data_IF_909519407171
#
_entry.id   IF_909519407171
#
_cell.length_a   1.000
_cell.length_b   1.000
_cell.length_c   1.000
_cell.angle_alpha   90.00
_cell.angle_beta   90.00
_cell.angle_gamma   90.00
#
_symmetry.space_group_name_H-M   'P 1'
#
loop_
_entity.id
_entity.type
_entity.pdbx_description
1 polymer ?
#
# COMPACT_ATOMS: atom_id res chain seq x y z
N UNK A 1 -29.96 52.76 -39.35
CA UNK A 1 -31.17 52.38 -39.12
C UNK A 1 -31.05 50.89 -38.46
N UNK A 2 -31.97 50.06 -38.42
CA UNK A 2 -32.34 48.51 -37.44
C UNK A 2 -31.49 47.65 -38.40
N UNK A 3 -30.66 46.44 -38.06
CA UNK A 3 -30.92 45.81 -37.10
C UNK A 3 -28.94 44.97 -36.88
N UNK A 4 -28.99 43.97 -35.98
CA UNK A 4 -29.58 42.98 -35.12
C UNK A 4 -28.94 42.46 -34.59
N UNK A 5 -28.94 42.95 -32.94
CA UNK A 5 -29.59 41.49 -32.12
C UNK A 5 -28.62 40.04 -32.30
N UNK A 6 -28.18 39.36 -31.46
CA UNK A 6 -28.39 38.02 -31.24
C UNK A 6 -27.45 37.69 -29.41
N UNK A 7 -27.92 36.71 -29.20
CA UNK A 7 -27.61 36.73 -27.62
C UNK A 7 -27.19 35.43 -26.98
N UNK A 8 -26.01 35.43 -26.45
CA UNK A 8 -25.73 34.92 -24.81
C UNK A 8 -24.60 35.06 -24.56
N UNK A 9 -24.81 35.29 -22.68
CA UNK A 9 -25.19 35.03 -22.05
C UNK A 9 -24.71 33.58 -21.03
N UNK A 10 -23.90 33.49 -20.28
CA UNK A 10 -23.59 32.49 -19.31
C UNK A 10 -22.58 31.63 -20.12
N UNK A 11 -21.64 31.18 -19.59
CA UNK A 11 -20.92 29.98 -18.98
C UNK A 11 -19.93 29.69 -17.71
N UNK A 12 -21.15 30.59 -16.52
CA UNK A 12 -19.98 30.47 -15.18
C UNK A 12 -20.55 28.81 -15.02
N UNK A 13 -19.60 28.13 -15.29
CA UNK A 13 -19.24 26.67 -15.07
C UNK A 13 -18.51 26.37 -13.81
N UNK A 14 -19.67 26.11 -12.86
CA UNK A 14 -19.27 25.68 -11.52
C UNK A 14 -18.36 24.76 -10.90
N UNK A 15 -16.89 24.99 -10.99
CA UNK A 15 -15.88 24.04 -11.01
C UNK A 15 -16.11 23.15 -9.36
N UNK A 16 -17.22 23.11 -8.91
CA UNK A 16 -17.36 22.49 -7.79
C UNK A 16 -18.30 20.81 -7.79
N UNK A 17 -17.22 20.16 -8.56
CA UNK A 17 -17.32 18.77 -8.45
C UNK A 17 -16.72 18.13 -7.01
N UNK A 18 -17.94 17.84 -6.67
CA UNK A 18 -17.82 17.12 -5.25
C UNK A 18 -17.07 15.90 -4.72
N UNK A 19 -15.40 15.98 -5.15
CA UNK A 19 -14.75 14.60 -4.74
C UNK A 19 -15.21 14.11 -3.96
N UNK A 20 -15.75 12.83 -3.70
CA UNK A 20 -16.62 12.14 -2.70
C UNK A 20 -15.37 11.97 -1.59
N UNK A 21 -15.16 12.65 -0.51
CA UNK A 21 -14.36 12.46 0.63
C UNK A 21 -14.00 11.35 1.20
N UNK A 22 -13.37 10.26 0.74
CA UNK A 22 -12.93 8.89 1.05
C UNK A 22 -12.60 9.03 2.86
N UNK A 23 -12.98 8.16 3.37
CA UNK A 23 -12.71 8.14 4.66
C UNK A 23 -11.09 7.91 4.67
N UNK A 24 -10.47 8.57 6.50
CA UNK A 24 -9.00 7.89 7.04
C UNK A 24 -8.67 6.46 7.47
N UNK A 25 -8.14 5.66 7.38
CA UNK A 25 -8.21 4.35 7.41
C UNK A 25 -7.41 4.15 8.75
N UNK A 26 -6.19 4.95 9.24
CA UNK A 26 -5.91 5.25 10.74
C UNK A 26 -5.83 6.60 11.31
N UNK A 27 -5.40 7.31 12.46
CA UNK A 27 -5.27 8.12 12.77
C UNK A 27 -4.43 8.93 12.36
N UNK A 28 -4.34 10.34 12.08
CA UNK A 28 -3.46 11.41 12.14
C UNK A 28 -3.05 12.56 13.06
N UNK A 29 -2.01 12.86 13.19
CA UNK A 29 -1.15 14.20 13.72
C UNK A 29 -0.80 13.83 14.70
N UNK A 30 -0.57 14.39 15.72
CA UNK A 30 0.68 14.37 17.26
C UNK A 30 0.44 12.43 17.38
N UNK A 31 1.50 11.74 17.17
CA UNK A 31 1.06 10.37 17.97
C UNK A 31 0.45 9.53 17.07
N UNK A 32 -0.15 10.08 16.03
CA UNK A 32 -1.38 9.45 15.22
C UNK A 32 -0.15 8.17 14.39
N UNK A 33 -0.70 7.00 13.79
CA UNK A 33 -0.28 6.28 12.55
C UNK A 33 0.41 7.01 11.45
N UNK A 34 -0.20 8.49 11.11
CA UNK A 34 0.35 9.00 9.67
C UNK A 34 0.68 8.02 8.70
N UNK A 35 -0.47 7.48 8.11
CA UNK A 35 -0.31 6.82 6.89
C UNK A 35 -0.64 7.92 5.79
N UNK A 36 0.64 7.77 4.92
CA UNK A 36 0.61 8.78 4.03
C UNK A 36 -0.57 8.91 3.32
N UNK A 37 -1.37 8.37 2.75
CA UNK A 37 -2.33 8.69 2.20
C UNK A 37 -3.89 8.79 3.09
N UNK A 38 -3.99 8.74 4.55
CA UNK A 38 -4.81 9.53 5.04
C UNK A 38 -4.14 11.23 5.74
N UNK A 39 -3.00 11.50 6.10
CA UNK A 39 -2.09 12.38 5.84
C UNK A 39 -2.26 13.30 4.71
N UNK A 40 -2.96 12.86 3.45
CA UNK A 40 -2.80 13.48 2.58
C UNK A 40 -4.53 14.02 1.98
N UNK A 41 -5.16 12.92 2.70
CA UNK A 41 -6.81 13.34 2.84
C UNK A 41 -6.87 14.44 4.06
N UNK A 42 -6.27 14.50 4.81
CA UNK A 42 -6.33 15.28 6.37
C UNK A 42 -5.61 17.19 5.51
N UNK A 43 -4.54 16.62 4.85
CA UNK A 43 -4.31 17.78 3.89
C UNK A 43 -5.13 18.45 3.38
N UNK A 44 -5.73 18.08 2.21
CA UNK A 44 -6.91 18.35 1.44
C UNK A 44 -7.62 19.11 2.15
N UNK A 45 -8.38 18.37 3.18
CA UNK A 45 -9.01 18.86 3.74
C UNK A 45 -8.78 20.34 4.33
N UNK A 46 -7.84 20.65 5.03
CA UNK A 46 -7.11 21.27 5.94
C UNK A 46 -7.06 22.67 4.67
N UNK A 47 -6.61 22.47 3.51
CA UNK A 47 -6.06 23.21 2.75
C UNK A 47 -7.24 23.84 1.64
N UNK A 48 -8.59 23.15 1.37
CA UNK A 48 -9.87 23.29 1.26
C UNK A 48 -10.32 24.35 2.23
N UNK A 49 -10.03 24.58 3.00
CA UNK A 49 -10.84 25.18 4.68
C UNK A 49 -9.77 26.40 5.10
N UNK A 50 -8.79 26.59 3.94
CA UNK A 50 -7.96 27.66 4.13
C UNK A 50 -6.85 27.68 4.95
N UNK A 51 -6.26 26.78 5.46
CA UNK A 51 -4.85 26.55 6.35
C UNK A 51 -4.07 26.57 4.92
N UNK A 52 -2.62 27.24 5.00
CA UNK A 52 -1.76 27.46 4.60
C UNK A 52 -0.79 26.08 4.61
N UNK A 53 -0.39 25.10 4.50
CA UNK A 53 0.37 23.83 4.63
C UNK A 53 1.95 23.81 3.49
N UNK A 54 2.10 25.49 3.39
CA UNK A 54 3.69 25.79 2.60
C UNK A 54 3.36 24.87 1.56
N UNK A 55 4.56 25.04 1.04
CA UNK A 55 4.98 24.58 -0.38
C UNK A 55 5.62 23.66 -0.70
N UNK A 56 5.42 22.42 0.24
CA UNK A 56 5.89 21.23 -0.32
C UNK A 56 4.97 20.05 -1.19
N UNK A 57 5.15 19.38 -0.60
CA UNK A 57 4.69 17.83 -2.04
C UNK A 57 4.95 18.18 -3.16
N UNK A 58 4.67 17.38 -4.45
CA UNK A 58 5.03 17.39 -5.72
C UNK A 58 4.28 18.23 -6.23
N UNK A 59 3.10 18.98 -6.20
CA UNK A 59 2.48 20.41 -6.96
C UNK A 59 2.59 21.91 -6.67
N UNK A 60 3.90 21.66 -5.28
CA UNK A 60 4.27 23.03 -4.16
C UNK A 60 2.87 23.49 -3.37
N UNK A 61 2.00 22.63 -3.05
CA UNK A 61 1.04 22.98 -2.56
C UNK A 61 0.53 22.20 -0.89
N UNK A 62 1.71 21.77 -0.44
CA UNK A 62 1.84 21.82 0.94
C UNK A 62 1.32 20.07 1.14
N UNK A 63 1.00 19.32 -0.03
CA UNK A 63 0.03 17.87 0.04
C UNK A 63 1.20 16.68 -0.24
N UNK A 64 1.97 16.45 0.65
CA UNK A 64 3.24 15.95 0.78
C UNK A 64 2.72 14.71 1.08
N UNK A 65 1.90 14.28 2.14
CA UNK A 65 1.69 13.63 3.06
C UNK A 65 2.46 12.70 4.52
N UNK A 66 3.82 14.10 4.80
CA UNK A 66 3.83 14.07 5.38
C UNK A 66 3.47 14.85 7.06
N UNK A 67 3.16 13.94 7.93
CA UNK A 67 2.55 14.89 9.29
C UNK A 67 3.35 15.23 10.27
N UNK A 68 4.26 16.46 9.41
CA UNK A 68 5.07 17.58 10.02
C UNK A 68 4.94 18.30 11.05
N UNK A 69 5.97 19.45 11.29
CA UNK A 69 5.28 20.36 12.50
C UNK A 69 4.88 20.93 11.67
N UNK A 70 3.95 21.76 10.60
CA UNK A 70 2.87 22.29 10.07
C UNK A 70 1.66 21.75 9.94
N UNK A 71 1.60 20.29 9.58
CA UNK A 71 0.59 19.31 9.36
C UNK A 71 -0.03 19.20 10.72
N UNK A 72 0.77 18.90 11.58
CA UNK A 72 0.22 19.22 13.28
C UNK A 72 -0.33 20.19 13.52
N UNK A 73 0.43 21.58 13.61
CA UNK A 73 -0.35 22.75 13.94
C UNK A 73 -1.56 22.89 13.02
N UNK A 74 -1.76 22.39 12.01
CA UNK A 74 -2.91 23.05 11.61
C UNK A 74 -4.23 22.25 12.15
N UNK A 75 -3.70 20.77 12.13
CA UNK A 75 -5.02 19.76 12.78
C UNK A 75 -4.99 20.92 14.26
N UNK A 76 -3.92 20.98 15.48
CA UNK A 76 -4.41 21.60 16.65
C UNK A 76 -5.06 23.05 16.71
N UNK A 77 -4.54 24.22 15.17
CA UNK A 77 -5.72 25.26 14.95
C UNK A 77 -6.88 24.93 14.75
N UNK A 78 -7.27 23.95 13.69
CA UNK A 78 -8.56 23.74 13.57
C UNK A 78 -9.72 23.45 14.67
N UNK A 79 -8.49 22.11 15.40
CA UNK A 79 -9.61 21.96 16.62
C UNK A 79 -9.62 22.88 17.71
N UNK A 80 -8.58 23.79 18.22
CA UNK A 80 -8.74 25.01 18.48
C UNK A 80 -9.94 25.76 18.40
N UNK A 81 -10.61 25.95 16.98
CA UNK A 81 -11.24 26.75 16.34
C UNK A 81 -12.66 26.10 16.02
N UNK A 82 -12.95 25.09 16.06
CA UNK A 82 -13.90 24.39 15.85
C UNK A 82 -14.85 23.86 17.27
N UNK A 83 -14.02 23.52 18.26
CA UNK A 83 -14.53 22.80 19.58
C UNK A 83 -14.00 23.69 20.46
N UNK A 84 -15.29 22.91 22.05
CA UNK A 84 -14.94 23.49 23.03
C UNK A 84 -13.92 22.56 24.11
N UNK A 85 -12.97 22.41 23.78
CA UNK A 85 -12.18 21.24 24.39
C UNK A 85 -10.85 21.53 24.18
N UNK A 86 -9.42 20.90 24.83
CA UNK A 86 -8.18 21.18 24.74
C UNK A 86 -7.17 20.42 23.32
N UNK A 87 -7.16 21.42 22.52
CA UNK A 87 -6.36 20.64 21.26
C UNK A 87 -5.60 19.63 21.74
N UNK A 88 -5.89 18.44 21.02
CA UNK A 88 -4.55 17.04 21.23
C UNK A 88 -3.88 17.24 19.91
N UNK A 89 -4.37 17.85 18.77
CA UNK A 89 -3.07 17.37 17.59
C UNK A 89 -3.38 15.97 16.92
N UNK A 90 -4.58 15.36 17.16
CA UNK A 90 -5.32 14.20 17.04
C UNK A 90 -6.26 13.80 16.23
N UNK A 91 -6.18 13.54 15.29
CA UNK A 91 -7.39 13.03 14.32
C UNK A 91 -7.81 11.66 14.41
N UNK A 92 -9.18 11.21 14.83
CA UNK A 92 -9.37 9.37 14.95
C UNK A 92 -10.39 9.49 14.16
N UNK A 93 -10.32 8.22 13.45
CA UNK A 93 -10.80 7.95 12.15
C UNK A 93 -12.48 8.28 12.72
N UNK A 94 -13.00 7.93 13.84
CA UNK A 94 -14.14 7.52 14.61
C UNK A 94 -14.42 9.28 15.26
N UNK A 95 -13.23 10.03 15.69
CA UNK A 95 -13.47 11.10 16.29
C UNK A 95 -14.25 12.46 15.61
N UNK A 96 -14.53 13.24 16.57
CA UNK A 96 -15.52 14.81 16.23
C UNK A 96 -14.44 15.63 15.62
N UNK A 97 -13.44 15.63 15.51
CA UNK A 97 -12.65 16.17 14.39
C UNK A 97 -12.74 15.60 13.02
N UNK A 98 -12.84 14.18 12.78
CA UNK A 98 -12.82 13.54 11.55
C UNK A 98 -14.27 14.01 10.96
N UNK A 99 -15.35 14.23 11.27
CA UNK A 99 -16.49 14.04 11.28
C UNK A 99 -17.10 15.82 11.17
N UNK A 100 -16.25 16.33 11.19
CA UNK A 100 -16.72 17.95 11.37
C UNK A 100 -15.38 18.34 10.12
N UNK A 101 -14.75 17.47 9.94
CA UNK A 101 -13.45 18.12 8.85
C UNK A 101 -13.76 17.62 7.46
N UNK A 102 -14.37 16.03 7.37
CA UNK A 102 -14.75 15.79 6.52
C UNK A 102 -16.37 15.81 5.91
N UNK A 103 -17.43 16.96 6.48
CA UNK A 103 -18.20 17.10 6.32
C UNK A 103 -19.75 15.93 6.39
N UNK A 104 -18.71 15.21 7.54
CA UNK A 104 -19.93 14.23 8.40
C UNK A 104 -19.76 12.37 7.40
N UNK A 105 -18.89 12.41 6.27
CA UNK A 105 -18.24 11.04 5.98
C UNK A 105 -18.08 10.12 7.11
N UNK A 106 -18.66 9.35 7.78
CA UNK A 106 -18.43 8.32 8.89
C UNK A 106 -17.49 7.19 8.13
N UNK A 107 -16.80 6.74 9.21
CA UNK A 107 -15.85 5.87 8.63
C UNK A 107 -17.00 4.22 9.18
N UNK A 108 -17.76 3.65 8.33
CA UNK A 108 -18.66 2.65 8.49
C UNK A 108 -18.15 1.59 7.52
N UNK A 109 -18.28 0.38 8.07
CA UNK A 109 -17.32 -0.97 7.37
C UNK A 109 -18.75 -1.46 6.42
N UNK A 110 -18.20 -1.13 4.83
CA UNK A 110 -18.56 -1.19 3.74
C UNK A 110 -19.21 -2.72 3.93
N UNK A 111 -20.15 -3.76 4.04
CA UNK A 111 -21.07 -4.26 3.41
C UNK A 111 -21.73 -4.04 2.18
N UNK A 112 -21.78 -5.09 0.87
CA UNK A 112 -22.84 -4.88 -0.34
C UNK A 112 -22.07 -5.65 -1.07
N UNK A 113 -22.48 -6.48 -1.87
CA UNK A 113 -23.91 -7.22 -1.90
C UNK A 113 -25.20 -6.16 -2.07
N UNK A 114 -25.41 -5.83 -3.76
CA UNK A 114 -26.14 -6.72 -4.48
C UNK A 114 -25.90 -6.29 -6.06
N UNK A 115 -26.81 -6.87 -6.69
CA UNK A 115 -26.46 -7.09 -7.91
C UNK A 115 -27.93 -6.20 -9.26
N UNK A 116 -27.10 -5.21 -9.96
CA UNK A 116 -28.11 -4.77 -10.91
C UNK A 116 -27.51 -5.02 -12.17
N UNK A 117 -28.21 -5.58 -13.22
CA UNK A 117 -27.48 -6.12 -14.41
C UNK A 117 -27.94 -5.52 -15.84
N UNK A 118 -27.14 -5.41 -17.05
CA UNK A 118 -27.29 -4.85 -18.00
C UNK A 118 -26.15 -3.93 -19.13
N UNK A 119 -25.97 -4.62 -19.92
CA UNK A 119 -25.44 -3.57 -21.27
C UNK A 119 -23.16 -4.46 -21.43
N UNK A 120 -22.65 -4.10 -22.54
CA UNK A 120 -21.39 -4.42 -22.92
C UNK A 120 -20.69 -3.33 -23.22
N UNK A 121 -19.51 -3.51 -22.59
CA UNK A 121 -18.13 -2.45 -23.65
C UNK A 121 -17.85 -1.50 -23.02
N UNK A 122 -17.51 -0.69 -22.32
CA UNK A 122 -16.37 0.10 -22.47
C UNK A 122 -15.68 -0.28 -21.27
N UNK A 123 -14.69 0.62 -20.69
CA UNK A 123 -13.11 0.84 -20.21
C UNK A 123 -13.91 0.89 -18.82
N UNK A 124 -14.17 -0.25 -17.44
CA UNK A 124 -14.70 -0.43 -16.15
C UNK A 124 -13.81 0.62 -15.14
N UNK A 125 -14.79 1.55 -14.68
CA UNK A 125 -14.35 2.88 -14.22
C UNK A 125 -13.94 1.76 -12.89
N UNK A 126 -12.69 2.45 -12.21
CA UNK A 126 -12.04 1.72 -11.26
C UNK A 126 -12.33 2.28 -10.17
N UNK A 127 -13.60 1.44 -9.25
CA UNK A 127 -13.89 1.95 -8.05
C UNK A 127 -13.38 1.33 -7.01
N UNK A 128 -12.48 2.34 -6.15
CA UNK A 128 -12.44 2.50 -4.55
C UNK A 128 -12.21 1.37 -3.81
N UNK A 129 -11.57 0.38 -4.06
CA UNK A 129 -10.13 -0.61 -3.22
C UNK A 129 -9.27 0.11 -3.23
N UNK A 130 -8.64 0.25 -1.70
CA UNK A 130 -7.48 0.89 -1.36
C UNK A 130 -6.37 0.57 -2.34
N UNK A 131 -5.92 -0.74 -2.92
CA UNK A 131 -5.12 -0.90 -3.97
C UNK A 131 -6.33 -1.48 -4.88
N UNK A 132 -5.69 -1.31 -6.42
CA UNK A 132 -6.10 -2.73 -7.75
C UNK A 132 -7.00 -3.49 -7.59
N UNK A 133 -8.18 -3.48 -7.97
CA UNK A 133 -9.46 -4.36 -7.57
C UNK A 133 -10.08 -4.82 -8.44
N UNK A 134 -10.48 -5.83 -8.98
CA UNK A 134 -11.30 -6.81 -10.13
C UNK A 134 -12.70 -7.26 -9.82
N UNK A 135 -13.33 -7.15 -10.92
CA UNK A 135 -14.84 -7.06 -10.14
C UNK A 135 -14.78 -8.94 -9.95
N UNK A 136 -14.15 -9.97 -10.63
CA UNK A 136 -14.10 -11.36 -10.29
C UNK A 136 -12.76 -11.74 -9.41
N UNK A 137 -12.25 -10.61 -8.69
CA UNK A 137 -11.58 -11.22 -7.36
C UNK A 137 -11.59 -12.22 -7.05
N UNK A 138 -12.85 -12.58 -6.48
CA UNK A 138 -13.14 -13.54 -5.51
C UNK A 138 -13.77 -14.71 -6.29
N UNK A 139 -13.92 -14.36 -7.31
CA UNK A 139 -14.21 -16.41 -7.78
C UNK A 139 -12.31 -16.86 -8.04
N UNK A 140 -11.40 -16.15 -8.06
CA UNK A 140 -9.64 -16.30 -7.74
C UNK A 140 -9.95 -17.12 -6.60
N UNK A 141 -9.37 -18.47 -6.95
CA UNK A 141 -8.86 -19.56 -5.39
C UNK A 141 -7.44 -19.38 -5.43
N UNK A 142 -7.07 -19.14 -3.88
CA UNK A 142 -5.53 -18.89 -3.54
C UNK A 142 -5.64 -20.40 -2.48
N UNK A 143 -4.27 -21.17 -3.01
CA UNK A 143 -3.78 -22.00 -1.92
C UNK A 143 -2.46 -21.81 -1.72
N UNK A 144 -1.91 -22.39 -0.80
CA UNK A 144 -0.91 -21.80 -0.09
C UNK A 144 0.07 -22.78 0.35
N UNK A 145 1.43 -23.01 0.06
CA UNK A 145 2.55 -23.80 0.60
C UNK A 145 2.68 -24.21 1.95
N UNK A 146 3.87 -25.01 1.80
CA UNK A 146 3.59 -25.33 3.72
C UNK A 146 4.63 -24.11 4.63
N UNK A 147 5.24 -23.42 3.98
CA UNK A 147 5.96 -22.46 4.33
C UNK A 147 5.33 -20.86 4.02
N UNK A 148 4.19 -20.90 3.22
CA UNK A 148 3.47 -19.67 3.40
C UNK A 148 2.62 -19.22 4.39
N UNK A 149 2.21 -18.78 5.41
CA UNK A 149 1.58 -17.98 6.15
C UNK A 149 0.34 -17.37 4.82
N UNK A 150 -0.94 -17.33 6.03
CA UNK A 150 -2.15 -17.05 5.11
C UNK A 150 -1.86 -15.28 4.75
N UNK A 151 -2.44 -14.83 4.25
CA UNK A 151 -2.26 -13.39 4.11
C UNK A 151 -3.56 -12.78 4.73
N UNK A 152 -3.49 -11.45 5.02
CA UNK A 152 -4.39 -10.59 5.55
C UNK A 152 -5.68 -10.02 4.35
N UNK A 153 -6.79 -9.67 4.51
CA UNK A 153 -7.73 -9.49 3.50
C UNK A 153 -7.08 -8.19 2.85
N UNK A 154 -6.82 -7.30 2.44
CA UNK A 154 -6.01 -6.48 1.57
C UNK A 154 -5.32 -7.35 0.88
N UNK A 155 -3.97 -8.30 0.82
CA UNK A 155 -3.24 -8.76 0.42
C UNK A 155 -3.82 -9.81 -0.08
N UNK A 156 -4.40 -10.64 0.39
CA UNK A 156 -5.68 -11.56 -0.30
C UNK A 156 -6.60 -11.30 -1.92
N UNK A 157 -7.20 -9.82 -1.44
CA UNK A 157 -8.20 -9.11 -2.26
C UNK A 157 -6.90 -8.82 -3.50
N UNK A 158 -5.84 -7.85 -3.36
CA UNK A 158 -4.80 -7.08 -4.14
C UNK A 158 -4.50 -8.37 -4.88
N UNK A 159 -4.13 -9.92 -4.58
CA UNK A 159 -3.10 -10.72 -5.10
C UNK A 159 -4.65 -11.89 -5.92
N UNK A 160 -5.66 -11.82 -5.70
CA UNK A 160 -6.79 -12.27 -6.23
C UNK A 160 -7.26 -10.88 -7.58
N UNK A 161 -7.32 -9.89 -6.84
CA UNK A 161 -7.24 -8.95 -8.54
C UNK A 161 -6.32 -9.12 -9.03
N UNK A 162 -5.47 -9.23 -9.26
CA UNK A 162 -4.22 -9.34 -10.01
C UNK A 162 -4.71 -10.52 -10.91
N UNK A 163 -4.65 -11.83 -10.31
CA UNK A 163 -4.78 -13.01 -10.80
C UNK A 163 -6.23 -12.82 -11.79
N UNK A 164 -6.87 -11.96 -11.31
CA UNK A 164 -8.29 -12.24 -12.29
C UNK A 164 -8.26 -11.53 -13.46
N UNK A 165 -7.58 -10.06 -13.38
CA UNK A 165 -6.85 -9.33 -14.71
C UNK A 165 -6.18 -10.50 -15.19
N UNK A 166 -5.50 -10.90 -14.86
CA UNK A 166 -4.37 -12.50 -15.25
C UNK A 166 -5.52 -13.49 -16.34
N UNK A 167 -6.76 -13.45 -16.19
CA UNK A 167 -7.37 -14.12 -16.20
C UNK A 167 -7.37 -15.62 -15.81
N UNK A 168 -6.75 -15.53 -14.50
CA UNK A 168 -6.16 -16.97 -13.98
C UNK A 168 -7.61 -16.70 -12.85
N UNK A 169 -8.23 -18.24 -12.58
CA UNK A 169 -8.82 -18.78 -11.65
C UNK A 169 -8.40 -19.21 -10.87
N UNK A 170 -7.04 -19.44 -10.47
CA UNK A 170 -6.31 -20.11 -9.53
C UNK A 170 -4.90 -19.59 -9.18
N UNK A 171 -4.14 -18.91 -7.70
CA UNK A 171 -2.98 -19.07 -7.99
C UNK A 171 -2.42 -19.83 -6.92
N UNK A 172 -1.12 -20.22 -6.28
CA UNK A 172 -0.44 -20.63 -5.28
C UNK A 172 0.19 -19.76 -4.70
N UNK A 173 0.34 -19.12 -3.54
CA UNK A 173 1.43 -18.35 -2.73
C UNK A 173 2.17 -19.58 -1.76
N UNK A 174 4.12 -19.30 -2.59
CA UNK A 174 4.38 -20.51 -1.99
C UNK A 174 5.65 -19.51 -1.15
N UNK A 175 5.59 -18.76 -0.39
CA UNK A 175 5.93 -17.77 0.50
C UNK A 175 5.37 -16.12 0.91
N UNK A 176 5.36 -15.94 1.98
CA UNK A 176 4.65 -14.43 2.26
C UNK A 176 5.48 -13.62 3.02
N UNK A 177 5.77 -13.98 4.45
CA UNK A 177 6.63 -13.75 5.62
C UNK A 177 7.32 -15.07 5.86
N UNK A 178 8.58 -14.71 6.51
CA UNK A 178 10.02 -15.75 6.69
C UNK A 178 10.35 -14.80 8.13
N UNK A 179 10.67 -15.62 8.77
CA UNK A 179 11.77 -15.37 10.27
C UNK A 179 12.83 -15.93 9.99
N UNK A 180 14.02 -14.92 10.88
CA UNK A 180 15.12 -15.36 10.14
C UNK A 180 15.62 -16.79 10.32
N UNK A 181 15.36 -17.96 10.89
CA UNK A 181 15.19 -18.73 10.96
C UNK A 181 15.16 -19.67 9.23
N UNK A 182 13.91 -19.55 8.70
CA UNK A 182 13.39 -19.77 7.58
C UNK A 182 14.21 -18.94 6.36
N UNK A 183 15.02 -17.82 6.58
CA UNK A 183 15.81 -17.42 5.85
C UNK A 183 17.02 -17.69 5.79
N UNK A 184 17.56 -17.82 7.21
CA UNK A 184 18.59 -18.52 7.06
C UNK A 184 18.58 -20.43 6.41
N UNK A 185 17.42 -20.97 6.76
CA UNK A 185 17.33 -21.98 6.46
C UNK A 185 17.48 -22.26 4.58
N UNK A 186 16.38 -21.94 4.06
CA UNK A 186 16.30 -21.67 2.71
C UNK A 186 18.20 -20.98 2.03
N UNK A 187 18.93 -19.98 2.24
CA UNK A 187 19.95 -19.88 2.48
C UNK A 187 21.26 -20.84 2.49
N UNK A 188 20.43 -21.88 3.61
CA UNK A 188 21.58 -22.80 3.63
C UNK A 188 21.39 -23.67 2.76
N UNK A 189 19.91 -24.01 2.63
CA UNK A 189 19.56 -25.50 1.63
C UNK A 189 19.83 -25.35 0.10
N UNK A 190 19.09 -24.30 -0.22
CA UNK A 190 18.63 -23.95 -1.77
C UNK A 190 19.54 -23.24 -2.17
N UNK A 191 20.03 -22.12 -1.92
CA UNK A 191 21.22 -21.10 -2.37
C UNK A 191 22.48 -21.29 -2.22
N UNK A 192 22.90 -21.34 -3.75
CA UNK A 192 24.68 -21.36 -3.79
C UNK A 192 25.13 -20.07 -3.12
N UNK A 193 26.35 -20.13 -2.77
CA UNK A 193 27.00 -18.87 -2.47
C UNK A 193 27.40 -17.39 -3.67
N UNK A 194 27.35 -17.72 -5.04
CA UNK A 194 26.57 -16.83 -6.09
C UNK A 194 25.73 -15.77 -5.69
N UNK A 195 24.32 -16.76 -5.49
CA UNK A 195 22.94 -15.71 -5.03
C UNK A 195 23.31 -15.33 -4.03
N UNK A 196 24.02 -16.10 -2.94
CA UNK A 196 24.14 -15.30 -1.61
C UNK A 196 25.13 -14.15 -2.03
N UNK A 197 26.01 -13.91 -2.40
CA UNK A 197 26.64 -12.81 -2.83
C UNK A 197 25.70 -11.84 -3.60
N UNK A 198 25.13 -12.65 -4.63
CA UNK A 198 24.25 -11.49 -5.76
C UNK A 198 23.48 -10.80 -4.69
N UNK A 199 22.30 -11.40 -3.92
CA UNK A 199 21.54 -11.18 -2.86
C UNK A 199 21.96 -10.05 -1.71
N UNK A 200 23.01 -10.39 -1.33
CA UNK A 200 23.38 -10.28 0.49
C UNK A 200 24.63 -9.64 0.46
N UNK A 201 25.53 -9.54 -0.43
CA UNK A 201 26.64 -8.57 -0.88
C UNK A 201 27.51 -9.81 -0.19
N UNK A 202 28.92 -9.30 -0.29
CA UNK A 202 30.26 -9.36 0.09
C UNK A 202 30.29 -10.13 1.51
N UNK A 203 29.81 -9.48 2.78
CA UNK A 203 29.75 -9.45 4.07
C UNK A 203 28.92 -10.82 4.77
N UNK A 204 28.39 -10.79 3.73
CA UNK A 204 26.85 -12.02 4.06
C UNK A 204 27.03 -13.40 3.31
N UNK A 205 27.64 -12.99 2.21
CA UNK A 205 28.46 -14.61 1.43
C UNK A 205 29.79 -14.61 2.03
N UNK A 206 30.34 -14.02 2.99
CA UNK A 206 31.75 -14.86 3.85
C UNK A 206 31.06 -14.87 5.21
N UNK A 207 30.58 -14.45 5.71
CA UNK A 207 29.89 -15.13 7.13
C UNK A 207 29.23 -16.84 6.83
N UNK A 208 28.26 -16.66 5.24
CA UNK A 208 27.75 -17.98 5.08
C UNK A 208 28.65 -19.38 4.73
N UNK A 209 29.62 -18.66 4.29
CA UNK A 209 30.85 -19.60 3.55
C UNK A 209 31.55 -20.26 4.53
N UNK A 210 32.17 -19.35 5.26
CA UNK A 210 32.59 -19.37 6.60
C UNK A 210 31.88 -20.60 7.90
N UNK A 211 30.73 -20.12 7.94
CA UNK A 211 29.64 -20.67 9.17
C UNK A 211 29.69 -22.50 8.57
N UNK A 212 29.49 -22.81 6.78
CA UNK A 212 29.17 -23.69 6.42
C UNK A 212 30.20 -24.25 6.21
N UNK A 213 31.77 -23.98 6.01
CA UNK A 213 33.29 -24.77 6.08
C UNK A 213 33.22 -24.92 8.03
N UNK A 214 32.71 -24.42 8.73
CA UNK A 214 32.56 -24.47 10.58
C UNK A 214 32.11 -25.45 10.79
N UNK A 215 30.77 -26.04 9.67
CA UNK A 215 29.22 -26.97 10.52
C UNK A 215 28.61 -26.68 11.25
N UNK A 216 28.73 -25.05 11.13
CA UNK A 216 27.77 -24.10 12.28
C UNK A 216 26.56 -24.26 11.73
N UNK A 217 25.54 -24.23 12.71
CA UNK A 217 24.00 -24.42 13.02
C UNK A 217 23.60 -23.14 11.72
N UNK A 218 21.81 -23.65 11.23
CA UNK A 218 21.76 -22.71 10.86
C UNK A 218 20.75 -21.77 11.82
N UNK A 219 20.70 -21.96 12.67
CA UNK A 219 20.13 -21.07 14.03
C UNK A 219 21.65 -20.06 13.88
N UNK A 220 22.57 -20.48 14.58
CA UNK A 220 23.78 -19.32 14.40
C UNK A 220 23.86 -18.45 13.26
N UNK A 221 23.32 -19.25 12.21
CA UNK A 221 23.12 -18.22 11.08
C UNK A 221 22.42 -17.48 10.85
N UNK A 222 20.95 -17.61 11.34
CA UNK A 222 20.28 -17.31 11.61
C UNK A 222 20.01 -15.17 12.78
N UNK A 223 21.21 -15.74 13.72
CA UNK A 223 21.09 -14.90 14.69
C UNK A 223 22.21 -13.84 14.24
N UNK A 224 23.35 -14.36 13.65
CA UNK A 224 23.93 -13.58 12.46
C UNK A 224 23.20 -12.10 11.49
N UNK A 225 22.10 -12.88 10.97
CA UNK A 225 21.45 -12.14 10.14
C UNK A 225 20.15 -10.92 11.00
N UNK A 226 19.99 -11.71 11.87
CA UNK A 226 19.08 -10.79 12.78
C UNK A 226 19.69 -9.83 13.29
N UNK A 227 21.49 -9.71 14.39
CA UNK A 227 22.25 -8.72 14.88
C UNK A 227 22.52 -7.68 13.43
N UNK A 228 23.15 -8.37 12.14
CA UNK A 228 23.54 -7.02 11.26
C UNK A 228 22.37 -6.24 10.42
N UNK A 229 21.07 -7.34 10.66
CA UNK A 229 19.88 -6.45 10.32
C UNK A 229 19.43 -4.83 11.48
N UNK A 230 19.32 -5.75 12.89
CA UNK A 230 19.34 -4.73 14.02
C UNK A 230 20.51 -3.85 14.40
N UNK A 231 21.75 -3.89 14.14
CA UNK A 231 22.76 -3.18 13.69
C UNK A 231 22.58 -1.90 12.67
N UNK A 232 21.81 -2.14 11.40
CA UNK A 232 21.99 -1.49 10.57
C UNK A 232 20.63 -0.99 10.29
N UNK A 233 19.57 -0.88 11.20
CA UNK A 233 18.31 -0.69 11.59
C UNK A 233 17.76 -0.63 10.16
N UNK A 234 17.90 -2.33 9.37
CA UNK A 234 17.05 -2.73 7.87
C UNK A 234 17.19 -3.71 7.45
N UNK A 235 16.15 -5.01 7.23
CA UNK A 235 16.33 -6.21 6.87
C UNK A 235 16.42 -6.16 5.77
N UNK A 236 17.65 -7.44 5.85
CA UNK A 236 18.18 -8.07 4.32
C UNK A 236 17.16 -8.92 3.31
N UNK A 237 16.15 -8.92 3.65
CA UNK A 237 15.33 -10.19 2.84
C UNK A 237 13.53 -9.52 3.00
N UNK A 238 12.87 -9.17 1.55
CA UNK A 238 11.59 -8.54 1.79
C UNK A 238 10.75 -9.19 2.45
N UNK A 239 10.79 -10.72 2.10
CA UNK A 239 10.05 -12.03 3.29
C UNK A 239 10.26 -11.51 5.24
N UNK A 240 10.61 -10.78 5.21
CA UNK A 240 11.58 -10.62 6.51
C UNK A 240 10.44 -9.65 7.13
N UNK A 241 10.78 -8.23 6.00
CA UNK A 241 9.85 -7.15 6.38
C UNK A 241 8.11 -7.50 6.33
N UNK A 242 7.96 -8.90 5.33
CA UNK A 242 6.59 -9.08 5.38
C UNK A 242 5.87 -8.08 4.71
N UNK A 243 6.58 -8.03 3.47
CA UNK A 243 5.94 -6.89 2.30
C UNK A 243 5.57 -7.58 1.19
N UNK A 244 5.70 -8.76 0.79
CA UNK A 244 5.90 -9.84 -0.52
C UNK A 244 5.26 -10.80 -0.42
N UNK A 245 5.09 -11.72 -1.48
CA UNK A 245 5.06 -13.01 -2.02
C UNK A 245 5.40 -13.63 -2.70
N UNK A 246 5.60 -14.85 -3.04
CA UNK A 246 6.05 -15.18 -4.03
C UNK A 246 5.03 -16.03 -4.82
N UNK A 247 4.31 -16.35 -5.98
CA UNK A 247 3.26 -16.99 -6.30
C UNK A 247 4.20 -17.97 -7.50
N UNK A 248 3.44 -19.10 -7.25
CA UNK A 248 4.16 -20.30 -8.06
C UNK A 248 2.93 -21.27 -9.08
N UNK A 249 3.47 -22.11 -9.89
CA UNK A 249 4.36 -21.47 -10.70
C UNK A 249 4.75 -20.07 -11.22
N UNK A 250 5.96 -19.45 -11.96
CA UNK A 250 6.01 -18.42 -12.59
C UNK A 250 4.67 -18.11 -14.13
N UNK A 251 4.24 -17.28 -13.73
CA UNK A 251 2.98 -16.58 -14.68
C UNK A 251 3.10 -15.44 -15.97
N UNK A 252 3.44 -15.30 -16.67
CA UNK A 252 3.86 -14.33 -17.17
C UNK A 252 2.40 -13.71 -17.21
N UNK A 253 1.15 -13.91 -16.95
CA UNK A 253 0.09 -12.68 -17.24
C UNK A 253 0.65 -12.16 -16.36
N UNK A 254 0.19 -12.95 -15.03
CA UNK A 254 0.07 -12.39 -13.43
C UNK A 254 1.20 -11.21 -13.24
N UNK A 255 2.93 -11.83 -13.70
CA UNK A 255 3.22 -10.80 -14.21
C UNK A 255 3.57 -9.53 -14.97
N UNK A 256 3.04 -9.57 -16.08
CA UNK A 256 2.76 -8.51 -16.70
C UNK A 256 1.84 -7.51 -15.94
N UNK A 257 0.52 -8.18 -15.45
CA UNK A 257 0.15 -7.22 -14.50
C UNK A 257 0.42 -6.51 -13.21
N UNK A 258 1.21 -7.55 -12.50
CA UNK A 258 2.02 -6.33 -11.68
C UNK A 258 3.22 -5.20 -11.87
N UNK A 259 3.32 -5.65 -13.62
CA UNK A 259 4.40 -4.89 -14.33
C UNK A 259 3.73 -3.43 -14.71
N UNK A 260 2.14 -4.08 -15.26
CA UNK A 260 1.09 -2.45 -15.35
C UNK A 260 0.42 -1.64 -14.17
N UNK A 261 0.59 -2.46 -13.34
CA UNK A 261 0.45 -1.70 -11.87
C UNK A 261 1.54 -0.97 -11.42
N UNK A 262 2.70 -1.77 -11.18
CA UNK A 262 3.73 -0.83 -10.66
C UNK A 262 4.05 0.64 -10.44
N UNK A 263 3.85 1.07 -11.77
CA UNK A 263 3.92 2.75 -11.69
C UNK A 263 3.00 3.41 -11.51
N UNK A 264 1.59 2.60 -11.29
CA UNK A 264 0.13 3.38 -11.00
C UNK A 264 0.27 3.60 -9.10
N UNK A 265 0.03 5.06 -9.58
CA UNK A 265 0.00 5.49 -7.75
C UNK A 265 -1.20 4.74 -7.24
N UNK A 266 -0.91 4.18 -5.79
CA UNK A 266 -1.90 3.41 -5.37
C UNK A 266 -2.56 2.09 -5.55
N UNK A 267 -1.81 1.64 -6.79
CA UNK A 267 -2.32 0.36 -6.94
C UNK A 267 -1.99 -1.07 -6.00
N UNK A 268 -0.89 -0.65 -4.84
CA UNK A 268 -0.39 -1.69 -3.89
C UNK A 268 0.56 -2.50 -4.23
N UNK A 269 1.00 -2.45 -5.53
CA UNK A 269 2.16 -3.25 -6.13
C UNK A 269 2.98 -2.28 -5.99
N UNK A 270 4.56 -2.48 -5.50
CA UNK A 270 5.53 -1.37 -5.23
C UNK A 270 6.75 -2.33 -6.45
N UNK A 271 7.14 -3.09 -6.48
CA UNK A 271 7.43 -4.17 -7.51
C UNK A 271 7.41 -5.63 -7.63
N UNK A 272 7.84 -5.83 -9.03
CA UNK A 272 8.21 -7.41 -8.75
C UNK A 272 9.27 -7.69 -9.24
N UNK A 273 9.52 -9.02 -9.07
CA UNK A 273 11.14 -9.59 -10.12
C UNK A 273 10.76 -11.17 -10.63
N UNK A 274 10.92 -11.81 -11.84
CA UNK A 274 10.81 -12.80 -12.01
C UNK A 274 11.93 -13.86 -11.46
N UNK A 275 11.84 -14.74 -10.97
CA UNK A 275 12.43 -15.73 -9.85
C UNK A 275 12.30 -16.99 -10.25
N UNK A 276 13.37 -17.72 -9.80
CA UNK A 276 13.17 -19.17 -9.42
C UNK A 276 12.28 -19.94 -9.68
N UNK A 277 11.54 -20.09 -10.69
CA UNK A 277 10.22 -20.61 -10.90
C UNK A 277 8.94 -20.19 -10.59
N UNK A 278 9.03 -18.70 -9.91
CA UNK A 278 7.91 -17.44 -8.94
C UNK A 278 7.94 -16.59 -10.23
N UNK A 279 6.69 -15.81 -9.51
CA UNK A 279 6.73 -14.42 -9.59
C UNK A 279 6.84 -13.80 -8.33
N UNK A 280 7.95 -13.26 -7.82
CA UNK A 280 7.73 -12.78 -6.47
C UNK A 280 7.04 -11.08 -6.78
N UNK A 281 6.54 -10.42 -5.84
CA UNK A 281 5.94 -9.48 -5.83
C UNK A 281 5.56 -8.63 -4.19
N UNK A 282 6.72 -7.55 -4.39
CA UNK A 282 6.31 -6.42 -2.83
C UNK A 282 4.96 -5.62 -3.33
N UNK A 283 4.17 -5.69 -2.08
CA UNK A 283 3.40 -4.84 -2.10
C UNK A 283 3.73 -3.34 -1.20
N UNK A 284 3.29 -2.25 -1.09
CA UNK A 284 3.34 -0.82 -0.40
C UNK A 284 2.81 -1.16 0.94
N UNK A 285 2.11 -2.31 1.44
CA UNK A 285 1.97 -2.51 2.82
C UNK A 285 2.42 -4.25 3.28
N UNK A 286 2.03 -4.33 4.27
CA UNK A 286 2.31 -5.88 5.21
C UNK A 286 1.16 -6.81 4.07
N UNK A 287 1.79 -8.55 3.87
CA UNK A 287 1.10 -9.07 3.84
C UNK A 287 0.15 -10.12 4.98
N UNK A 288 1.19 -9.82 5.53
CA UNK A 288 0.23 -10.81 6.77
C UNK A 288 0.30 -9.77 8.07
#
# INVERSE_FOLDING_TARGET
>A
GNADDNSSADDNADDNAAVAVRPISKSVGKGGSNLLEDVKIVQTLLKKIGYNLGTSGPNGDGIDGDCGKTTIKHITDYQKKNFNFTPDGLISTTGNTWKKLSGGVTADPINNDNNDAGGASDEQPVVAGKYFSHKDADSVSISYGANALKMNAQATHLAKSIAAEAGLKSIRISSTTRTYADQARINYEQNSGAQIKKWYGIPVYNTWAQYKRENRSTAEYAAFLEARDKERGKVISKHLSGLCLDVTPYNAKFAAVCARLKPISGSGVKTFLKEKGCTHTEFTFKVT
#
